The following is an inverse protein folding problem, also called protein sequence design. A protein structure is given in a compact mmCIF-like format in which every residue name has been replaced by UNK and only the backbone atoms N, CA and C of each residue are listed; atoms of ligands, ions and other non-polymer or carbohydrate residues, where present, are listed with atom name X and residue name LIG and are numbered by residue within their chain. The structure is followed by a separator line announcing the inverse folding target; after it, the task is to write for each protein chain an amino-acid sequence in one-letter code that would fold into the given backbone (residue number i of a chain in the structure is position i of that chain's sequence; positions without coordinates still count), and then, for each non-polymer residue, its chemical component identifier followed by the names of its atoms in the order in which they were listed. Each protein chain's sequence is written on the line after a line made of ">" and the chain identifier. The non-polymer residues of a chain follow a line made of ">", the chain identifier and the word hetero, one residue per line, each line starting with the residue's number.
data_IF_601379148557
#
_entry.id   IF_601379148557
#
_cell.length_a   1.000
_cell.length_b   1.000
_cell.length_c   1.000
_cell.angle_alpha   90.00
_cell.angle_beta   90.00
_cell.angle_gamma   90.00
#
_symmetry.space_group_name_H-M   'P 1'
#
loop_
_entity.id
_entity.type
_entity.pdbx_description
1 polymer ?
#
# COMPACT_ATOMS: atom_id res chain seq x y z
N UNK A 1 -0.61 12.61 -2.25
CA UNK A 1 -1.87 11.87 -2.32
C UNK A 1 -3.01 12.32 -1.97
N UNK A 2 -3.09 11.75 -0.68
CA UNK A 2 -3.65 12.06 0.17
C UNK A 2 -4.12 13.15 1.07
N UNK A 3 -3.17 13.32 1.87
CA UNK A 3 -2.74 14.54 2.79
C UNK A 3 -1.68 15.62 2.28
N UNK A 4 -1.52 15.51 0.89
CA UNK A 4 -0.19 16.13 0.09
C UNK A 4 0.99 16.03 0.44
N UNK A 5 1.43 15.08 1.88
CA UNK A 5 2.55 14.32 1.97
C UNK A 5 3.31 13.90 1.01
N UNK A 6 4.61 13.84 0.71
CA UNK A 6 5.38 13.17 -0.36
C UNK A 6 5.57 11.76 -0.21
N UNK A 7 5.37 10.97 -0.99
CA UNK A 7 5.71 9.44 -0.91
C UNK A 7 7.13 9.54 -0.02
N UNK A 8 6.78 8.99 0.71
CA UNK A 8 8.34 8.30 1.52
C UNK A 8 9.37 7.72 0.72
N UNK A 9 8.61 6.71 -0.08
CA UNK A 9 8.97 5.30 -0.66
C UNK A 9 8.95 5.97 -2.62
N UNK A 10 9.41 7.03 -3.09
CA UNK A 10 9.35 7.55 -3.98
C UNK A 10 10.66 6.94 -4.98
N UNK A 11 11.84 6.83 -3.99
CA UNK A 11 12.79 6.08 -4.94
C UNK A 11 12.60 4.29 -5.15
N UNK A 12 11.51 3.20 -4.40
CA UNK A 12 11.16 2.87 -4.97
C UNK A 12 10.33 2.11 -6.19
N UNK A 13 9.83 3.32 -6.70
CA UNK A 13 8.74 3.40 -7.65
C UNK A 13 9.43 2.91 -9.32
N UNK A 14 10.71 2.35 -9.13
CA UNK A 14 11.03 1.35 -10.70
C UNK A 14 10.83 0.45 -9.99
N UNK A 15 11.12 -0.23 -8.94
CA UNK A 15 10.70 -1.88 -8.35
C UNK A 15 9.56 -1.59 -8.11
N UNK A 16 8.58 -1.04 -7.63
CA UNK A 16 7.72 -2.25 -6.87
C UNK A 16 6.17 -0.80 -7.12
N UNK A 17 6.67 0.26 -8.71
CA UNK A 17 5.45 0.70 -8.63
C UNK A 17 4.49 0.30 -9.54
N UNK A 18 3.63 0.57 -10.52
CA UNK A 18 2.74 -0.04 -11.55
C UNK A 18 3.61 -0.01 -12.36
N UNK A 19 3.39 -1.20 -13.73
CA UNK A 19 4.27 -1.41 -14.62
C UNK A 19 6.01 -1.43 -14.45
N UNK A 20 6.11 -1.29 -12.69
CA UNK A 20 7.54 -2.39 -13.21
C UNK A 20 7.87 -3.80 -13.71
N UNK A 21 8.99 -4.50 -14.12
CA UNK A 21 9.17 -5.16 -14.47
C UNK A 21 10.06 -6.23 -13.08
N UNK A 22 9.17 -7.09 -12.57
CA UNK A 22 9.49 -8.29 -11.63
C UNK A 22 11.19 -8.68 -12.30
N UNK A 23 12.55 -8.78 -11.46
CA UNK A 23 13.46 -9.14 -11.02
C UNK A 23 13.23 -10.85 -10.14
N UNK A 24 13.53 -11.67 -11.17
CA UNK A 24 13.00 -13.31 -10.57
C UNK A 24 14.47 -13.73 -9.69
N UNK A 25 15.28 -12.90 -9.81
CA UNK A 25 16.34 -13.56 -8.59
C UNK A 25 16.46 -12.01 -7.31
N UNK A 26 15.32 -11.23 -7.51
CA UNK A 26 15.38 -10.51 -6.24
C UNK A 26 17.03 -9.56 -6.88
N UNK A 27 17.15 -9.51 -7.48
CA UNK A 27 18.59 -8.28 -7.78
C UNK A 27 17.78 -7.06 -7.73
N UNK A 28 19.17 -5.94 -6.81
CA UNK A 28 18.46 -4.62 -6.32
C UNK A 28 16.99 -4.41 -5.52
N UNK A 29 16.68 -5.27 -5.35
CA UNK A 29 15.64 -5.01 -4.15
C UNK A 29 16.37 -4.90 -2.81
N UNK A 30 15.94 -3.99 -1.91
CA UNK A 30 16.26 -4.13 -0.44
C UNK A 30 16.09 -5.20 0.13
N UNK A 31 16.68 -5.04 1.14
CA UNK A 31 16.67 -6.55 2.00
C UNK A 31 15.31 -6.91 2.50
N UNK A 32 14.71 -7.62 3.07
CA UNK A 32 13.54 -7.92 3.06
C UNK A 32 13.55 -7.51 4.70
N UNK A 33 14.09 -7.74 5.30
CA UNK A 33 13.93 -7.42 7.05
C UNK A 33 14.19 -5.58 6.69
N UNK A 34 14.72 -5.27 5.99
CA UNK A 34 14.47 -3.44 5.76
C UNK A 34 13.64 -3.31 5.44
N UNK A 35 13.00 -3.65 4.60
CA UNK A 35 11.19 -3.48 3.70
C UNK A 35 10.18 -3.76 5.22
N UNK A 36 10.50 -4.57 5.94
CA UNK A 36 9.37 -4.75 7.17
C UNK A 36 9.69 -4.21 8.25
N UNK A 37 10.89 -3.82 8.37
CA UNK A 37 11.11 -2.28 9.53
C UNK A 37 10.46 -1.13 8.94
N UNK A 38 10.57 -0.85 7.57
CA UNK A 38 10.04 0.44 7.52
C UNK A 38 8.50 0.39 7.13
N UNK A 39 7.98 -0.88 6.75
CA UNK A 39 6.70 -0.89 6.77
C UNK A 39 6.03 -0.60 8.27
N UNK A 40 6.69 -1.41 9.29
CA UNK A 40 6.05 -1.65 10.48
C UNK A 40 5.92 -0.32 11.47
N UNK A 41 7.21 0.37 10.83
CA UNK A 41 7.03 2.16 10.82
C UNK A 41 6.08 2.86 11.10
N UNK A 42 5.86 3.27 9.45
CA UNK A 42 5.02 3.63 8.74
C UNK A 42 3.15 3.08 9.11
N UNK A 43 2.99 1.90 9.41
CA UNK A 43 1.69 1.22 9.88
C UNK A 43 1.47 2.10 11.14
N UNK A 44 2.56 2.21 12.73
CA UNK A 44 2.51 2.41 13.67
C UNK A 44 2.03 3.99 13.53
N UNK A 45 2.80 4.98 12.51
CA UNK A 45 2.49 6.50 12.39
C UNK A 45 1.19 6.56 11.63
N UNK A 46 1.02 5.59 11.15
CA UNK A 46 -0.79 5.39 10.02
C UNK A 46 -1.68 5.64 11.07
N UNK A 47 -1.34 4.16 11.69
CA UNK A 47 -2.34 3.91 12.72
C UNK A 47 -2.59 4.71 14.10
N UNK A 48 -1.62 5.60 14.14
CA UNK A 48 -1.71 6.95 15.15
C UNK A 48 -2.50 7.89 14.68
N UNK A 49 -2.11 8.04 13.68
CA UNK A 49 -3.07 9.08 12.77
C UNK A 49 -4.25 9.11 12.58
N UNK A 50 -4.97 7.85 12.04
CA UNK A 50 -6.25 7.41 11.81
C UNK A 50 -7.08 7.38 13.52
N UNK A 51 -6.35 6.85 14.42
CA UNK A 51 -6.97 7.05 15.94
C UNK A 51 -7.41 8.26 16.12
N UNK A 52 -6.62 9.39 15.77
CA UNK A 52 -6.82 10.98 15.66
C UNK A 52 -7.86 11.29 14.93
N UNK A 53 -8.34 10.52 14.05
CA UNK A 53 -9.17 11.41 13.36
C UNK A 53 -10.64 11.27 13.90
N UNK A 54 -11.60 11.99 13.74
CA UNK A 54 -13.19 11.79 13.74
C UNK A 54 -13.64 11.67 12.67
N UNK A 55 -14.96 10.58 12.77
CA UNK A 55 -15.80 10.48 11.54
C UNK A 55 -16.24 11.68 10.97
N UNK A 56 -16.18 12.87 10.92
CA UNK A 56 -16.22 14.24 10.30
C UNK A 56 -14.77 14.40 9.32
N UNK A 57 -13.74 14.02 9.84
CA UNK A 57 -12.24 13.98 8.85
C UNK A 57 -12.52 13.40 7.98
N UNK A 58 -13.54 12.35 7.79
CA UNK A 58 -13.29 11.19 6.86
C UNK A 58 -13.77 11.77 5.40
N UNK A 59 -14.43 12.87 5.46
CA UNK A 59 -15.13 13.60 4.58
C UNK A 59 -14.12 14.39 3.97
N UNK A 60 -12.95 15.04 4.16
CA UNK A 60 -11.95 15.85 4.17
C UNK A 60 -11.65 15.17 2.64
N UNK A 61 -11.54 16.34 1.67
CA UNK A 61 -11.12 16.06 0.02
C UNK A 61 -9.79 15.03 0.07
N UNK A 62 -9.20 14.41 -0.61
CA UNK A 62 -7.76 14.29 -0.69
C UNK A 62 -6.99 15.07 -1.71
N UNK A 63 -6.10 15.45 -1.49
CA UNK A 63 -5.09 17.06 -2.04
C UNK A 63 -4.70 16.35 -3.49
N UNK A 64 -4.54 15.11 -4.16
CA UNK A 64 -3.98 14.92 -5.83
C UNK A 64 -4.65 13.53 -6.42
N UNK A 65 -5.76 13.49 -6.12
CA UNK A 65 -6.84 12.87 -7.15
C UNK A 65 -6.68 12.85 -8.63
N UNK A 66 -5.89 11.44 -9.06
CA UNK A 66 -5.88 11.45 -10.78
C UNK A 66 -7.21 11.93 -11.20
N UNK A 67 -7.10 12.27 -12.34
CA UNK A 67 -7.82 12.70 -13.64
C UNK A 67 -9.02 11.43 -13.60
N UNK A 68 -10.00 11.37 -12.97
CA UNK A 68 -11.18 9.77 -13.49
C UNK A 68 -11.32 8.81 -12.60
N UNK A 69 -10.66 9.52 -11.22
CA UNK A 69 -10.39 8.33 -10.36
C UNK A 69 -11.31 9.00 -8.78
N UNK A 70 -11.75 10.01 -8.70
CA UNK A 70 -12.34 10.78 -7.82
C UNK A 70 -13.48 9.81 -7.03
N UNK A 71 -14.23 8.72 -7.45
CA UNK A 71 -14.68 7.66 -6.93
C UNK A 71 -14.04 6.68 -5.96
N UNK A 72 -12.73 6.64 -5.95
CA UNK A 72 -12.13 5.97 -5.47
C UNK A 72 -10.95 6.85 -4.13
N UNK A 73 -10.74 7.87 -4.62
CA UNK A 73 -9.51 8.65 -4.36
C UNK A 73 -10.11 10.18 -3.50
N UNK A 74 -11.24 10.34 -3.95
CA UNK A 74 -11.88 11.62 -3.91
C UNK A 74 -11.87 12.06 -2.11
N UNK A 75 -12.40 11.22 -1.43
CA UNK A 75 -12.27 11.98 -0.06
C UNK A 75 -11.11 10.97 0.84
N UNK A 76 -11.32 11.15 2.24
CA UNK A 76 -10.35 10.65 3.18
C UNK A 76 -11.01 8.94 3.28
N UNK A 77 -11.87 8.58 3.35
CA UNK A 77 -13.03 7.59 3.78
C UNK A 77 -12.48 6.86 2.48
N UNK A 78 -12.34 7.46 1.15
CA UNK A 78 -12.20 6.08 -0.10
C UNK A 78 -11.15 5.97 -0.07
N UNK A 79 -10.23 6.78 0.13
CA UNK A 79 -8.62 6.71 0.00
C UNK A 79 -8.08 5.62 1.07
N UNK A 80 -8.90 5.86 2.59
CA UNK A 80 -8.65 4.62 3.58
C UNK A 80 -9.26 3.41 3.18
N UNK A 81 -10.40 3.33 2.86
CA UNK A 81 -11.03 2.03 2.28
C UNK A 81 -10.28 0.97 0.75
N UNK A 82 -9.70 1.88 0.09
CA UNK A 82 -9.08 1.71 -1.10
C UNK A 82 -7.54 1.12 -0.66
N UNK A 83 -6.81 1.98 0.57
CA UNK A 83 -5.83 1.30 1.19
C UNK A 83 -6.30 -0.19 1.72
N UNK A 84 -7.08 -0.27 2.38
CA UNK A 84 -7.80 -1.53 2.77
C UNK A 84 -7.79 -2.65 1.67
N UNK A 85 -8.40 -2.42 0.78
CA UNK A 85 -8.61 -3.23 -0.23
C UNK A 85 -7.69 -3.36 -1.35
N UNK A 86 -6.30 -2.84 -1.47
CA UNK A 86 -5.41 -2.85 -1.92
C UNK A 86 -4.71 -4.15 -1.13
N UNK A 87 -4.29 -3.90 0.33
CA UNK A 87 -3.87 -5.41 0.72
C UNK A 87 -4.57 -5.98 0.44
N UNK A 88 -5.62 -6.42 0.88
CA UNK A 88 -6.28 -7.61 0.86
C UNK A 88 -6.32 -8.29 -0.57
N UNK A 89 -6.24 -7.01 -1.65
CA UNK A 89 -5.96 -7.93 -3.16
C UNK A 89 -4.65 -8.92 -3.32
N UNK A 90 -3.11 -7.93 -3.18
CA UNK A 90 -2.21 -8.64 -2.96
C UNK A 90 -1.68 -9.58 -2.12
N UNK A 91 -2.58 -10.02 -1.15
CA UNK A 91 -2.95 -11.03 0.08
C UNK A 91 -3.47 -12.17 -0.61
N UNK A 92 -4.24 -12.00 -1.44
CA UNK A 92 -4.90 -12.91 -2.57
C UNK A 92 -4.14 -13.07 -3.67
N UNK A 93 -3.48 -12.39 -3.77
CA UNK A 93 -2.57 -12.71 -5.04
C UNK A 93 -0.91 -13.35 -4.58
N UNK A 94 -0.43 -13.23 -3.58
CA UNK A 94 0.33 -13.92 -2.68
C UNK A 94 -0.05 -15.50 -2.73
N UNK A 95 -1.01 -15.84 -2.47
CA UNK A 95 -1.93 -17.73 -1.92
C UNK A 95 -1.52 -17.85 -3.54
N UNK A 96 -1.62 -17.05 -4.75
CA UNK A 96 -1.19 -17.74 -5.97
C UNK A 96 -0.08 -18.46 -6.05
N UNK A 97 0.88 -16.69 -5.65
CA UNK A 97 2.24 -17.55 -5.65
C UNK A 97 2.98 -18.55 -5.34
N UNK A 98 2.32 -18.70 -4.16
CA UNK A 98 2.48 -19.55 -3.01
C UNK A 98 1.87 -21.17 -3.40
N UNK A 99 0.95 -21.16 -4.26
CA UNK A 99 0.39 -22.19 -4.84
C UNK A 99 1.47 -22.79 -5.60
N UNK A 100 1.95 -21.53 -6.98
CA UNK A 100 2.77 -21.70 -8.18
C UNK A 100 4.24 -22.21 -7.52
N UNK A 101 4.59 -21.60 -6.03
CA UNK A 101 5.99 -22.00 -6.06
C UNK A 101 5.76 -23.77 -5.21
N UNK A 102 4.11 -24.16 -5.04
CA UNK A 102 4.63 -25.41 -4.23
C UNK A 102 4.68 -25.55 -3.11
N UNK A 103 4.63 -24.33 -2.17
CA UNK A 103 4.23 -23.84 -1.02
C UNK A 103 2.90 -23.83 -0.29
N UNK A 104 2.70 -24.90 0.86
CA UNK A 104 1.58 -24.76 1.74
C UNK A 104 0.37 -23.31 1.67
N UNK A 105 -0.62 -23.10 1.70
CA UNK A 105 -1.36 -22.30 2.01
C UNK A 105 -1.06 -21.37 3.94
N UNK A 106 -0.78 -20.12 3.90
CA UNK A 106 0.02 -19.15 4.81
C UNK A 106 -1.53 -19.73 6.10
N UNK A 107 -2.78 -19.88 6.49
CA UNK A 107 -3.28 -20.56 6.88
C UNK A 107 -4.03 -21.62 7.36
N UNK A 108 -3.21 -22.81 7.11
CA UNK A 108 -3.20 -24.00 6.41
C UNK A 108 -3.69 -24.91 8.11
#
# INVERSE_FOLDING_TARGET
>A
MMRGTPNPFKEFGPLFGGGSTPEPQGNGYPAYDELLAKLAELRGETMKWIESLSESDLDQPSRDVPPGFEAFFGTWRQCLLMQAMHWMNHRGQLTDCRRAAGRERMMA
#
